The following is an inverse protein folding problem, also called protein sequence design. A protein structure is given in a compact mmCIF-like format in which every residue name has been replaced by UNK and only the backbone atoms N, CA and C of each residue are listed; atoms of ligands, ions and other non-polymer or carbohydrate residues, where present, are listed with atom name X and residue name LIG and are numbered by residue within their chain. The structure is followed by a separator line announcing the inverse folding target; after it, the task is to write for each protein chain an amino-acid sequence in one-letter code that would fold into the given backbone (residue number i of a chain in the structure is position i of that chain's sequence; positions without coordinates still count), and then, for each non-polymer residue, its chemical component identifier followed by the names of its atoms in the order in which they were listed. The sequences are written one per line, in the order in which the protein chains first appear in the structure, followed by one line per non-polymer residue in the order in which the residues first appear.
data_IF_750594094707
#
_entry.id   IF_750594094707
#
_cell.length_a   1.000
_cell.length_b   1.000
_cell.length_c   1.000
_cell.angle_alpha   90.00
_cell.angle_beta   90.00
_cell.angle_gamma   90.00
#
_symmetry.space_group_name_H-M   'P 1'
#
loop_
_entity.id
_entity.type
_entity.pdbx_description
1 polymer ?
#
# COMPACT_ATOMS: atom_id res chain seq x y z
N UNK A 1 -17.95 -13.94 -4.29
CA UNK A 1 -19.24 -13.58 -4.77
C UNK A 1 -19.26 -12.61 -5.83
N UNK A 2 -19.50 -12.92 -6.57
CA UNK A 2 -19.56 -11.69 -7.75
C UNK A 2 -20.93 -11.30 -8.49
N UNK A 3 -21.15 -10.22 -8.28
CA UNK A 3 -22.59 -9.78 -8.11
C UNK A 3 -22.65 -8.91 -10.16
N UNK A 4 -23.45 -10.04 -10.49
CA UNK A 4 -23.89 -10.05 -12.31
C UNK A 4 -24.98 -9.05 -12.57
N UNK A 5 -24.38 -8.11 -12.28
CA UNK A 5 -25.29 -6.74 -13.13
C UNK A 5 -25.52 -6.95 -14.31
N UNK A 6 -27.13 -6.93 -14.18
CA UNK A 6 -27.98 -7.52 -15.56
C UNK A 6 -28.14 -6.22 -16.36
N UNK A 7 -27.30 -5.68 -16.71
CA UNK A 7 -27.33 -4.51 -17.82
C UNK A 7 -28.38 -4.75 -18.93
N UNK A 8 -29.63 -4.46 -18.62
CA UNK A 8 -30.84 -4.20 -19.35
C UNK A 8 -30.33 -3.21 -20.53
N UNK A 9 -30.32 -3.87 -21.66
CA UNK A 9 -30.23 -3.00 -23.53
C UNK A 9 -31.58 -2.43 -23.72
N UNK A 10 -31.86 -1.38 -23.01
CA UNK A 10 -32.75 -0.09 -23.69
C UNK A 10 -32.43 -0.35 -25.38
N UNK A 11 -32.92 -1.43 -25.51
CA UNK A 11 -33.35 -0.76 -27.24
C UNK A 11 -33.64 0.25 -27.64
N UNK A 12 -32.96 0.71 -28.44
CA UNK A 12 -32.89 2.27 -29.93
C UNK A 12 -34.12 2.35 -30.27
N UNK A 13 -35.14 2.98 -29.26
CA UNK A 13 -36.27 3.46 -30.57
C UNK A 13 -35.90 4.33 -31.79
N UNK A 14 -35.38 3.28 -32.87
CA UNK A 14 -34.98 3.72 -34.08
C UNK A 14 -36.28 5.10 -34.67
N UNK A 15 -36.31 6.30 -34.31
CA UNK A 15 -37.16 7.08 -35.49
C UNK A 15 -36.98 6.23 -36.75
N UNK A 16 -38.18 6.51 -37.37
CA UNK A 16 -38.50 6.37 -38.86
C UNK A 16 -38.96 4.93 -38.85
N UNK A 17 -40.32 4.80 -39.09
CA UNK A 17 -40.97 4.07 -40.24
C UNK A 17 -42.52 5.15 -40.28
N UNK A 18 -42.25 5.18 -41.81
CA UNK A 18 -43.21 6.30 -42.67
C UNK A 18 -44.51 5.26 -43.23
N UNK A 19 -44.48 4.08 -42.70
CA UNK A 19 -45.88 3.19 -43.01
C UNK A 19 -46.78 3.31 -41.55
N UNK A 20 -47.48 4.26 -41.52
CA UNK A 20 -48.97 4.43 -40.88
C UNK A 20 -49.89 5.26 -40.67
N UNK A 21 -50.51 5.64 -42.17
CA UNK A 21 -51.68 5.84 -42.80
C UNK A 21 -52.60 4.88 -42.16
N UNK A 22 -52.58 3.72 -40.96
CA UNK A 22 -54.07 3.02 -41.57
C UNK A 22 -54.83 4.18 -40.46
N UNK A 23 -56.03 3.87 -41.64
CA UNK A 23 -57.24 4.50 -41.35
C UNK A 23 -57.78 4.47 -39.75
N UNK A 24 -57.38 5.85 -38.85
CA UNK A 24 -57.28 4.98 -37.46
C UNK A 24 -58.81 4.32 -36.92
N UNK A 25 -58.42 2.56 -36.19
CA UNK A 25 -58.99 2.31 -35.94
C UNK A 25 -60.10 3.12 -35.02
N UNK A 26 -61.12 3.50 -35.12
CA UNK A 26 -62.12 3.90 -34.49
C UNK A 26 -62.33 3.16 -33.12
N UNK A 27 -62.19 3.64 -31.46
CA UNK A 27 -62.42 2.76 -30.61
C UNK A 27 -63.88 2.68 -30.66
N UNK A 28 -64.42 1.35 -29.84
CA UNK A 28 -65.70 1.20 -30.15
C UNK A 28 -66.41 1.78 -28.80
N UNK A 29 -68.11 2.00 -28.14
CA UNK A 29 -68.28 2.61 -27.22
C UNK A 29 -68.67 1.17 -26.01
N UNK A 30 -67.96 1.24 -25.01
CA UNK A 30 -68.06 0.17 -23.46
C UNK A 30 -69.49 -0.43 -23.76
N UNK A 31 -70.31 0.65 -23.63
CA UNK A 31 -72.01 0.62 -23.34
C UNK A 31 -72.88 -0.15 -24.69
N UNK A 32 -72.62 1.40 -25.65
CA UNK A 32 -72.81 0.91 -27.37
C UNK A 32 -71.74 0.38 -28.17
N UNK A 33 -71.56 -1.15 -28.26
CA UNK A 33 -70.51 -1.77 -29.10
C UNK A 33 -70.67 -2.32 -30.43
N UNK A 34 -71.55 -1.47 -31.11
CA UNK A 34 -72.08 -0.99 -32.42
C UNK A 34 -71.34 0.16 -32.74
N UNK A 35 -71.02 1.09 -31.96
CA UNK A 35 -70.59 2.81 -32.28
C UNK A 35 -69.34 3.03 -31.73
N UNK A 36 -68.57 3.89 -32.79
CA UNK A 36 -67.83 4.34 -32.70
C UNK A 36 -67.83 5.53 -31.51
N UNK A 37 -66.80 5.39 -30.90
CA UNK A 37 -66.98 6.89 -30.05
C UNK A 37 -66.51 8.35 -31.00
N UNK A 38 -66.94 9.01 -31.48
CA UNK A 38 -67.41 10.53 -32.29
C UNK A 38 -67.19 11.76 -31.76
N UNK A 39 -67.24 12.27 -30.09
CA UNK A 39 -67.13 13.10 -29.60
C UNK A 39 -66.24 13.26 -27.83
N UNK A 40 -65.32 14.24 -27.78
CA UNK A 40 -65.51 13.94 -26.19
C UNK A 40 -66.01 14.61 -25.15
N UNK A 41 -66.63 14.38 -24.31
CA UNK A 41 -67.28 15.17 -23.59
C UNK A 41 -66.23 15.76 -22.01
N UNK A 42 -65.74 17.15 -22.28
CA UNK A 42 -64.89 17.76 -21.35
C UNK A 42 -65.55 17.31 -20.36
N UNK A 43 -66.59 17.48 -19.56
CA UNK A 43 -67.34 17.95 -18.38
C UNK A 43 -67.28 16.42 -17.45
N UNK A 44 -66.98 14.71 -18.01
CA UNK A 44 -66.61 13.89 -17.89
C UNK A 44 -65.08 13.15 -18.31
N UNK A 45 -64.57 14.18 -18.78
CA UNK A 45 -63.49 13.45 -18.95
C UNK A 45 -62.98 12.25 -20.34
N UNK A 46 -63.72 12.02 -20.40
CA UNK A 46 -64.26 10.62 -21.80
C UNK A 46 -64.62 10.67 -23.21
N UNK A 47 -64.69 9.86 -23.72
CA UNK A 47 -64.59 9.49 -25.48
C UNK A 47 -66.57 9.20 -25.03
N UNK A 48 -67.61 9.69 -25.96
CA UNK A 48 -68.82 9.49 -26.24
C UNK A 48 -68.87 9.04 -27.49
N UNK A 49 -69.95 7.75 -27.43
CA UNK A 49 -70.94 7.21 -28.70
C UNK A 49 -72.10 8.06 -28.83
N UNK A 50 -72.23 8.46 -30.15
CA UNK A 50 -73.88 9.08 -30.50
C UNK A 50 -75.02 8.94 -29.26
N UNK A 51 -75.19 7.19 -29.00
CA UNK A 51 -75.95 7.15 -28.70
C UNK A 51 -75.84 7.97 -26.89
N UNK A 52 -74.62 7.61 -26.07
CA UNK A 52 -74.44 7.79 -24.96
C UNK A 52 -74.36 9.87 -24.86
N UNK A 53 -73.98 10.21 -26.09
CA UNK A 53 -74.41 11.64 -26.12
C UNK A 53 -75.61 12.07 -26.08
N UNK A 54 -76.97 11.18 -26.41
CA UNK A 54 -78.09 11.60 -26.67
C UNK A 54 -78.84 10.99 -25.42
N UNK A 55 -78.16 10.31 -24.51
CA UNK A 55 -79.05 9.79 -23.10
C UNK A 55 -78.63 10.63 -21.88
N UNK A 56 -76.83 10.55 -21.53
CA UNK A 56 -76.47 10.74 -20.75
C UNK A 56 -75.24 12.49 -20.80
N UNK A 57 -75.13 13.08 -21.74
CA UNK A 57 -74.11 13.58 -22.29
C UNK A 57 -74.90 14.81 -22.77
N UNK A 58 -76.24 15.37 -22.93
CA UNK A 58 -76.72 16.13 -23.45
C UNK A 58 -76.35 17.53 -23.50
N UNK A 59 -76.22 17.16 -22.03
CA UNK A 59 -76.18 19.24 -21.61
C UNK A 59 -74.52 19.51 -21.12
N UNK A 60 -73.70 18.67 -21.10
CA UNK A 60 -72.02 18.82 -21.62
C UNK A 60 -71.11 19.07 -22.06
N UNK A 61 -70.26 20.14 -21.80
CA UNK A 61 -69.89 20.61 -22.34
C UNK A 61 -68.75 19.38 -23.50
N UNK A 62 -68.47 19.56 -24.68
CA UNK A 62 -68.23 18.55 -25.49
C UNK A 62 -67.67 19.19 -27.00
N UNK A 63 -66.54 18.55 -27.12
CA UNK A 63 -65.21 18.77 -28.41
C UNK A 63 -65.11 18.09 -29.13
N UNK A 64 -64.32 18.36 -30.45
CA UNK A 64 -64.47 17.34 -31.26
C UNK A 64 -63.13 16.20 -30.61
N UNK A 65 -63.01 15.17 -31.41
CA UNK A 65 -61.79 14.45 -30.94
C UNK A 65 -60.80 14.41 -31.42
N UNK A 66 -61.00 14.80 -32.97
CA UNK A 66 -59.60 15.66 -33.60
C UNK A 66 -58.68 16.34 -32.88
N UNK A 67 -59.39 17.90 -32.20
CA UNK A 67 -58.83 18.62 -31.64
C UNK A 67 -58.23 18.19 -30.41
N UNK A 68 -58.97 17.34 -29.40
CA UNK A 68 -58.42 16.82 -28.05
C UNK A 68 -56.89 16.13 -28.51
N UNK A 69 -57.52 15.01 -29.37
CA UNK A 69 -56.51 13.85 -29.88
C UNK A 69 -54.75 15.40 -30.27
N UNK A 70 -55.68 15.93 -30.97
CA UNK A 70 -53.96 16.83 -31.71
C UNK A 70 -53.22 17.56 -30.25
N UNK A 71 -54.08 17.85 -29.31
CA UNK A 71 -53.62 18.23 -28.16
C UNK A 71 -52.92 17.18 -27.32
N UNK A 72 -53.34 16.48 -26.98
CA UNK A 72 -52.56 15.40 -26.74
C UNK A 72 -51.27 14.42 -27.18
N UNK A 73 -51.28 14.22 -28.35
CA UNK A 73 -50.48 14.08 -28.81
C UNK A 73 -49.21 15.11 -28.71
N UNK A 74 -49.23 15.96 -28.98
CA UNK A 74 -48.48 17.86 -28.82
C UNK A 74 -47.89 17.52 -27.65
N UNK A 75 -48.77 17.28 -26.42
CA UNK A 75 -48.42 16.89 -24.61
C UNK A 75 -47.53 16.31 -24.33
N UNK A 76 -48.06 14.80 -24.91
CA UNK A 76 -46.95 13.36 -25.10
C UNK A 76 -46.03 13.60 -25.78
N UNK A 77 -45.82 14.85 -26.77
CA UNK A 77 -44.43 14.62 -27.53
C UNK A 77 -43.46 15.65 -26.25
N UNK A 78 -44.10 16.83 -26.09
CA UNK A 78 -43.32 17.41 -25.37
C UNK A 78 -42.95 17.11 -23.73
N UNK A 79 -43.99 16.12 -23.07
CA UNK A 79 -43.28 15.44 -21.84
C UNK A 79 -42.30 14.22 -22.40
N UNK A 80 -42.43 13.64 -23.57
CA UNK A 80 -41.27 13.00 -23.85
C UNK A 80 -39.86 13.65 -24.43
N UNK A 81 -39.86 14.88 -24.52
CA UNK A 81 -38.67 15.56 -24.82
C UNK A 81 -38.12 15.94 -23.62
N UNK A 82 -38.93 16.25 -22.53
CA UNK A 82 -38.64 16.72 -21.21
C UNK A 82 -38.38 15.47 -20.12
N UNK A 83 -38.75 14.34 -20.07
CA UNK A 83 -38.16 13.25 -19.67
C UNK A 83 -36.74 12.48 -20.38
N UNK A 84 -36.98 12.82 -21.78
CA UNK A 84 -35.28 12.69 -22.45
C UNK A 84 -34.34 13.44 -21.64
N UNK A 85 -34.63 14.89 -21.69
CA UNK A 85 -33.78 15.69 -21.89
C UNK A 85 -32.89 16.02 -20.36
N UNK A 86 -34.33 16.40 -19.65
CA UNK A 86 -34.00 16.44 -17.84
C UNK A 86 -33.93 15.51 -17.32
N UNK A 87 -33.91 14.74 -17.48
CA UNK A 87 -33.81 12.78 -16.44
C UNK A 87 -32.79 11.80 -17.39
N UNK A 88 -33.47 11.51 -18.36
CA UNK A 88 -32.82 10.53 -19.04
C UNK A 88 -31.15 10.68 -19.44
N UNK A 89 -31.17 12.21 -19.77
CA UNK A 89 -29.57 12.45 -20.58
C UNK A 89 -28.63 12.29 -19.19
N UNK A 90 -29.23 13.36 -18.25
CA UNK A 90 -28.72 13.51 -16.88
C UNK A 90 -28.07 12.45 -16.02
N UNK A 91 -29.62 11.60 -15.75
CA UNK A 91 -29.13 10.29 -15.41
C UNK A 91 -27.88 9.18 -16.42
N UNK A 92 -27.69 9.20 -17.58
CA UNK A 92 -26.94 8.49 -18.05
C UNK A 92 -25.31 9.58 -17.85
N UNK A 93 -25.56 10.83 -18.06
CA UNK A 93 -23.85 11.54 -17.29
C UNK A 93 -23.74 11.30 -16.16
N UNK A 94 -24.71 11.10 -14.91
CA UNK A 94 -23.92 11.05 -13.61
C UNK A 94 -23.55 9.25 -13.91
N UNK A 95 -24.23 8.61 -14.50
CA UNK A 95 -23.86 7.02 -14.63
C UNK A 95 -22.51 7.14 -14.67
N UNK A 96 -22.04 7.13 -15.88
CA UNK A 96 -20.71 7.62 -16.38
C UNK A 96 -20.14 8.35 -15.38
N UNK A 97 -20.07 9.28 -15.49
CA UNK A 97 -19.24 10.48 -14.05
C UNK A 97 -18.90 9.29 -13.23
N UNK A 98 -19.85 8.55 -12.34
CA UNK A 98 -19.19 7.61 -11.38
C UNK A 98 -18.62 6.10 -11.58
N UNK A 99 -18.88 5.50 -12.52
CA UNK A 99 -17.91 4.78 -13.15
C UNK A 99 -16.47 5.19 -13.55
N UNK A 100 -16.61 6.44 -13.95
CA UNK A 100 -15.17 7.14 -14.57
C UNK A 100 -14.39 7.51 -12.61
N UNK A 101 -14.92 7.96 -11.57
CA UNK A 101 -14.62 7.97 -10.23
C UNK A 101 -14.22 6.73 -9.59
N UNK A 102 -15.30 5.41 -10.10
CA UNK A 102 -14.70 4.38 -9.64
C UNK A 102 -13.44 4.17 -10.07
N UNK A 103 -12.98 4.16 -11.66
CA UNK A 103 -11.68 3.50 -12.16
C UNK A 103 -10.78 4.68 -11.68
N UNK A 104 -11.14 5.64 -11.82
CA UNK A 104 -9.96 6.67 -11.51
C UNK A 104 -9.39 6.16 -9.31
N UNK A 105 -10.34 5.78 -8.65
CA UNK A 105 -10.05 5.97 -7.55
C UNK A 105 -9.75 4.59 -6.92
N UNK A 106 -9.65 3.28 -8.03
CA UNK A 106 -9.32 2.11 -8.10
C UNK A 106 -8.04 2.51 -8.28
N UNK A 107 -7.46 3.31 -9.12
CA UNK A 107 -6.00 3.06 -9.93
C UNK A 107 -5.45 3.93 -8.63
N UNK A 108 -5.82 5.37 -7.71
CA UNK A 108 -5.42 6.19 -7.09
C UNK A 108 -5.21 5.26 -5.94
N UNK A 109 -5.85 4.28 -5.62
CA UNK A 109 -5.78 3.12 -4.25
C UNK A 109 -4.68 2.24 -4.87
N UNK A 110 -4.19 1.70 -5.62
CA UNK A 110 -3.26 0.91 -6.13
C UNK A 110 -1.70 1.80 -6.47
N UNK A 111 -1.79 3.03 -6.57
CA UNK A 111 -0.69 3.68 -6.84
C UNK A 111 -0.02 3.83 -5.20
N UNK A 112 -0.74 4.36 -4.33
CA UNK A 112 -1.48 4.79 -2.69
C UNK A 112 -0.14 3.29 -2.18
N UNK A 113 -0.99 1.96 -2.72
CA UNK A 113 -0.55 0.62 -1.79
C UNK A 113 1.18 -0.02 -2.40
N UNK A 114 1.47 0.53 -3.70
CA UNK A 114 2.72 0.49 -4.20
C UNK A 114 3.33 1.36 -3.72
N UNK A 115 3.22 2.69 -3.25
CA UNK A 115 3.83 3.44 -2.78
C UNK A 115 4.61 3.32 -1.75
N UNK A 116 3.48 2.57 -0.82
CA UNK A 116 3.42 2.20 0.95
C UNK A 116 4.45 1.01 0.67
N UNK A 117 4.20 0.16 0.04
CA UNK A 117 5.29 -1.49 -0.27
C UNK A 117 6.80 -0.76 -0.51
N UNK A 118 6.77 0.24 -1.27
CA UNK A 118 8.06 0.61 -1.69
C UNK A 118 8.95 1.30 -0.64
N UNK A 119 8.11 2.21 0.07
CA UNK A 119 8.68 2.47 1.27
C UNK A 119 8.77 1.94 2.39
N UNK A 120 8.29 1.20 2.92
CA UNK A 120 8.18 0.12 3.65
C UNK A 120 9.63 -0.80 3.44
N UNK A 121 9.85 -1.51 2.27
CA UNK A 121 11.10 -1.94 1.65
C UNK A 121 12.15 -1.07 1.64
N UNK A 122 12.09 0.42 1.80
CA UNK A 122 13.25 1.02 1.81
C UNK A 122 13.91 0.99 3.23
N UNK A 123 12.48 1.22 4.46
CA UNK A 123 13.32 1.33 5.69
C UNK A 123 13.89 0.00 6.33
N UNK A 124 13.15 -0.71 5.46
CA UNK A 124 13.75 -2.10 6.14
C UNK A 124 14.99 -2.07 5.29
N UNK A 125 15.41 -1.86 4.73
CA UNK A 125 16.69 -2.29 3.73
C UNK A 125 17.59 -1.29 4.71
N UNK A 126 17.29 0.07 4.69
CA UNK A 126 17.80 1.52 5.67
C UNK A 126 18.22 0.27 6.96
N UNK A 127 17.27 -0.10 7.61
CA UNK A 127 17.54 -0.64 8.40
C UNK A 127 18.25 -1.85 8.71
N UNK A 128 18.31 -2.43 7.80
CA UNK A 128 19.17 -3.82 8.11
C UNK A 128 20.79 -3.49 7.51
N UNK A 129 20.62 -2.28 6.77
CA UNK A 129 22.49 -1.50 6.30
C UNK A 129 22.76 -1.08 7.43
N UNK A 130 22.08 -0.28 8.20
CA UNK A 130 22.57 0.61 9.20
C UNK A 130 23.13 -1.06 10.74
N UNK A 131 22.24 -2.03 10.93
CA UNK A 131 22.73 -3.41 11.93
C UNK A 131 23.96 -3.43 11.30
N UNK A 132 23.99 -3.80 10.10
CA UNK A 132 25.44 -4.59 9.49
C UNK A 132 26.33 -3.23 9.70
N UNK A 133 26.35 -1.85 9.64
CA UNK A 133 27.32 -0.95 10.04
C UNK A 133 27.78 -1.56 10.80
N UNK A 134 26.54 -1.44 12.22
CA UNK A 134 26.88 -1.68 13.72
C UNK A 134 27.97 -2.33 14.00
N UNK A 135 26.90 -3.61 13.25
CA UNK A 135 28.05 -5.10 13.74
C UNK A 135 29.39 -5.05 13.61
N UNK A 136 29.53 -5.04 12.07
CA UNK A 136 31.16 -4.80 11.36
C UNK A 136 31.58 -3.55 12.03
N UNK A 137 31.30 -2.67 12.63
CA UNK A 137 32.44 -1.78 13.71
C UNK A 137 32.39 -2.51 14.99
N UNK A 138 31.53 -3.38 15.66
CA UNK A 138 31.90 -4.20 17.06
C UNK A 138 33.05 -5.09 16.61
N UNK A 139 32.49 -5.82 15.28
CA UNK A 139 33.42 -6.86 14.83
C UNK A 139 34.96 -6.40 14.78
N UNK A 140 35.19 -5.18 14.35
CA UNK A 140 36.31 -4.77 13.77
C UNK A 140 37.29 -4.45 15.22
N UNK A 141 36.57 -3.17 15.86
CA UNK A 141 37.15 -2.91 17.33
C UNK A 141 37.20 -4.02 18.11
N UNK A 142 36.25 -5.04 18.06
CA UNK A 142 36.86 -6.40 18.76
C UNK A 142 38.13 -7.64 18.68
N UNK A 143 38.18 -7.29 17.13
CA UNK A 143 39.41 -7.85 16.65
C UNK A 143 40.72 -7.00 16.64
N UNK A 144 40.56 -5.81 16.79
CA UNK A 144 41.66 -4.60 16.92
C UNK A 144 42.08 -5.24 18.89
N UNK A 145 41.01 -5.02 19.40
CA UNK A 145 41.55 -5.29 20.94
C UNK A 145 41.80 -6.97 21.53
N UNK A 146 41.53 -8.02 20.13
CA UNK A 146 42.17 -9.24 20.69
C UNK A 146 43.50 -9.19 20.07
N UNK A 147 43.56 -8.51 19.52
CA UNK A 147 45.30 -8.41 18.60
C UNK A 147 46.12 -7.88 19.74
N UNK A 148 46.19 -7.28 20.23
CA UNK A 148 46.64 -6.35 21.06
C UNK A 148 46.61 -7.18 21.92
N UNK A 149 45.71 -7.34 22.71
CA UNK A 149 45.83 -8.83 24.04
C UNK A 149 46.84 -9.83 23.53
N UNK A 150 46.70 -10.26 22.13
CA UNK A 150 47.29 -11.22 21.75
C UNK A 150 48.73 -11.39 21.52
N UNK A 151 49.13 -9.83 21.26
CA UNK A 151 50.44 -9.06 20.78
C UNK A 151 51.44 -9.50 22.43
N UNK A 152 50.65 -8.84 23.37
CA UNK A 152 50.85 -8.83 24.76
C UNK A 152 51.34 -9.51 25.31
N UNK A 153 50.22 -10.84 25.12
CA UNK A 153 50.33 -12.09 25.48
C UNK A 153 51.53 -12.70 25.09
N UNK A 154 52.15 -12.78 24.04
CA UNK A 154 53.59 -13.42 23.09
C UNK A 154 54.49 -12.43 23.72
N UNK A 155 54.59 -11.21 24.13
CA UNK A 155 55.50 -10.69 24.67
C UNK A 155 55.75 -11.01 25.92
N UNK A 156 54.94 -11.08 26.92
CA UNK A 156 55.24 -11.87 28.13
C UNK A 156 55.62 -12.87 28.31
N UNK A 157 55.60 -14.14 27.45
CA UNK A 157 55.65 -15.58 26.86
C UNK A 157 57.09 -15.45 26.46
N UNK A 158 57.91 -15.11 25.78
CA UNK A 158 58.83 -14.41 25.45
C UNK A 158 59.75 -13.95 26.73
N UNK A 159 59.21 -12.89 26.89
CA UNK A 159 59.70 -12.61 28.53
C UNK A 159 60.28 -13.70 29.82
N UNK A 160 59.34 -14.44 30.08
CA UNK A 160 58.95 -15.76 30.75
C UNK A 160 59.97 -16.99 30.57
N UNK A 161 60.56 -17.01 29.45
CA UNK A 161 61.10 -18.23 28.60
C UNK A 161 63.00 -17.55 28.95
N UNK A 162 62.91 -16.23 28.45
CA UNK A 162 64.42 -15.36 28.74
C UNK A 162 64.73 -15.83 30.19
N UNK A 163 63.34 -15.30 30.51
CA UNK A 163 63.77 -15.09 32.29
C UNK A 163 64.21 -16.70 33.16
N UNK A 164 63.36 -17.71 32.49
CA UNK A 164 63.84 -19.00 32.90
C UNK A 164 64.84 -19.48 32.34
N UNK A 165 65.40 -19.54 31.02
CA UNK A 165 66.40 -20.21 30.65
C UNK A 165 67.95 -19.20 31.23
N UNK A 166 67.72 -17.98 31.73
CA UNK A 166 68.51 -17.31 32.78
C UNK A 166 68.58 -18.08 34.35
N UNK A 167 67.99 -18.07 34.69
CA UNK A 167 67.33 -18.64 36.26
C UNK A 167 68.12 -19.94 36.01
N UNK A 168 67.84 -20.85 34.89
CA UNK A 168 67.91 -22.38 34.93
C UNK A 168 69.73 -22.72 34.82
N UNK A 169 70.21 -21.51 34.03
CA UNK A 169 71.94 -21.56 33.74
C UNK A 169 72.56 -20.86 34.85
N UNK A 170 71.51 -19.77 35.78
CA UNK A 170 72.44 -19.23 36.64
C UNK A 170 72.87 -20.46 38.23
N UNK A 171 71.65 -21.16 38.04
CA UNK A 171 71.32 -22.37 39.26
C UNK A 171 72.07 -23.36 38.90
N UNK A 172 72.41 -23.98 37.29
CA UNK A 172 73.39 -24.54 36.96
C UNK A 172 74.94 -24.15 37.19
N UNK A 173 75.25 -23.40 36.92
CA UNK A 173 76.62 -22.54 37.58
C UNK A 173 76.90 -22.43 38.87
N UNK A 174 75.98 -22.16 39.47
CA UNK A 174 75.54 -21.77 41.24
C UNK A 174 76.06 -23.39 41.89
N UNK A 175 75.93 -24.34 41.04
CA UNK A 175 75.96 -25.52 41.83
C UNK A 175 77.55 -25.83 41.51
N UNK A 176 78.42 -25.24 40.81
CA UNK A 176 79.70 -25.78 40.12
C UNK A 176 80.86 -25.74 41.16
N UNK A 177 82.20 -25.83 41.21
CA UNK A 177 82.75 -25.45 41.59
C UNK A 177 83.47 -24.54 41.38
N UNK A 178 83.17 -24.21 39.65
CA UNK A 178 84.06 -23.27 38.92
C UNK A 178 84.40 -21.89 39.19
N UNK A 179 85.00 -21.57 40.16
CA UNK A 179 85.06 -20.06 40.64
C UNK A 179 85.18 -18.91 39.56
N UNK A 180 85.67 -19.08 38.33
CA UNK A 180 85.73 -18.09 37.32
C UNK A 180 84.56 -18.01 36.50
N UNK A 181 83.95 -19.20 36.53
CA UNK A 181 82.19 -19.30 35.32
C UNK A 181 81.30 -18.68 36.35
N UNK A 182 81.11 -19.01 37.91
CA UNK A 182 80.55 -18.53 39.13
C UNK A 182 80.94 -17.11 38.61
N UNK A 183 81.85 -16.19 39.05
CA UNK A 183 82.05 -15.10 39.25
C UNK A 183 81.48 -13.72 37.93
N UNK A 184 81.79 -14.96 36.27
CA UNK A 184 81.09 -13.83 35.60
C UNK A 184 79.71 -14.01 35.58
N UNK A 185 79.54 -15.18 35.77
CA UNK A 185 78.12 -15.45 35.37
C UNK A 185 77.17 -14.29 36.53
N UNK A 186 77.83 -14.22 37.46
CA UNK A 186 77.20 -13.75 38.52
C UNK A 186 77.61 -11.90 38.05
N UNK A 187 78.16 -11.59 37.38
CA UNK A 187 78.54 -10.06 37.02
C UNK A 187 77.29 -10.17 35.66
N UNK A 188 77.18 -11.28 34.76
CA UNK A 188 76.13 -10.91 33.57
C UNK A 188 74.59 -11.07 34.59
N UNK A 189 74.51 -11.85 35.41
CA UNK A 189 73.48 -11.87 36.22
C UNK A 189 72.78 -10.08 36.68
N UNK A 190 74.06 -9.94 37.37
CA UNK A 190 73.85 -8.33 37.91
C UNK A 190 73.73 -7.36 36.69
N UNK A 191 74.21 -7.17 35.76
CA UNK A 191 74.60 -6.65 34.46
C UNK A 191 73.15 -6.09 34.02
N UNK A 192 72.24 -7.78 33.69
CA UNK A 192 70.64 -7.93 33.15
C UNK A 192 69.93 -7.63 34.02
N UNK A 193 70.19 -7.68 35.43
CA UNK A 193 68.72 -7.52 36.42
C UNK A 193 68.81 -5.90 36.21
N UNK A 194 69.56 -5.49 35.84
CA UNK A 194 69.33 -3.43 35.70
C UNK A 194 69.01 -3.30 34.49
N UNK A 195 69.24 -4.34 33.48
CA UNK A 195 68.49 -3.64 31.91
C UNK A 195 67.11 -4.79 32.20
N UNK A 196 66.89 -5.33 32.73
CA UNK A 196 65.65 -5.92 32.52
C UNK A 196 64.22 -5.05 32.08
N UNK A 197 63.86 -5.64 31.37
CA UNK A 197 62.35 -5.19 31.30
C UNK A 197 61.25 -5.37 32.50
N UNK A 198 61.15 -4.01 33.12
CA UNK A 198 60.46 -4.27 34.24
C UNK A 198 58.62 -5.05 33.93
N UNK A 199 58.02 -5.48 35.11
CA UNK A 199 56.61 -6.16 34.73
C UNK A 199 55.94 -5.31 34.20
N UNK A 200 56.21 -4.44 34.92
CA UNK A 200 54.62 -3.32 34.34
C UNK A 200 54.95 -2.69 33.56
N UNK A 201 55.84 -2.59 32.68
CA UNK A 201 55.92 -2.86 31.11
C UNK A 201 55.01 -2.50 29.99
N UNK A 202 54.26 -3.70 30.32
CA UNK A 202 53.08 -4.48 29.69
C UNK A 202 51.40 -3.23 30.17
N UNK A 203 51.84 -2.33 28.72
CA UNK A 203 50.76 -1.30 29.23
C UNK A 203 49.02 -1.78 29.92
N UNK A 204 49.60 -2.04 31.15
CA UNK A 204 48.07 -2.53 31.57
C UNK A 204 46.95 -1.13 31.66
N UNK A 205 47.47 -0.12 31.42
CA UNK A 205 46.18 0.42 30.92
C UNK A 205 45.27 0.14 29.44
N UNK A 206 46.50 0.00 28.71
CA UNK A 206 45.66 -1.31 27.31
C UNK A 206 44.85 -2.25 27.50
N UNK A 207 45.39 -3.05 28.14
CA UNK A 207 44.72 -4.06 28.73
C UNK A 207 43.36 -4.36 29.83
N UNK A 208 43.51 -3.02 30.49
CA UNK A 208 42.08 -2.25 31.46
C UNK A 208 41.37 -1.45 30.51
N UNK A 209 41.65 -0.92 29.39
CA UNK A 209 40.58 -0.39 27.98
C UNK A 209 40.52 -1.39 27.42
N UNK A 210 40.79 -2.85 27.43
CA UNK A 210 40.49 -3.91 26.49
C UNK A 210 39.41 -4.48 27.50
N UNK A 211 39.55 -4.94 28.79
CA UNK A 211 38.64 -5.34 29.41
C UNK A 211 37.40 -4.26 29.77
N UNK A 212 37.17 -3.11 30.08
CA UNK A 212 36.15 -1.97 30.10
C UNK A 212 35.00 -2.32 28.73
N UNK A 213 35.77 -2.51 27.58
CA UNK A 213 35.46 -2.62 26.28
C UNK A 213 34.37 -3.88 26.30
N UNK A 214 35.09 -5.03 26.44
CA UNK A 214 34.11 -6.40 26.56
C UNK A 214 33.02 -6.40 27.13
N UNK A 215 33.48 -5.98 29.03
CA UNK A 215 32.42 -5.61 29.99
C UNK A 215 30.49 -4.99 29.03
N UNK A 216 31.12 -4.14 28.65
CA UNK A 216 30.50 -3.04 28.16
C UNK A 216 29.30 -3.54 26.88
N UNK A 217 29.69 -4.44 26.32
CA UNK A 217 29.09 -5.37 25.36
C UNK A 217 27.98 -6.48 25.96
N UNK A 218 28.14 -6.52 26.93
CA UNK A 218 27.45 -7.73 27.65
C UNK A 218 26.00 -7.37 28.52
N UNK A 219 25.93 -5.68 28.51
CA UNK A 219 24.99 -5.16 28.93
C UNK A 219 23.68 -5.14 28.20
#
# INVERSE_FOLDING_TARGET
MADMHHVVEIKSIGTNNPELFQKPNRAKCKTHISQDYCIFCQTCDELVCPSCLTKSHQKHDLREIVEIFAGDVNSLRRCNTELKSRFLDVYEEQLEKIEKMKVHNMDHLQMVKSKLEKQESKVMSDLKSFKQTILNHLENKSYEKLTVMSTAKTTIQQNIEDITNKFDTNTIVAKTNDIENVHKTAQNAKKWISTAPEPESIDLKLLKNCRTFFQNLSM
#
